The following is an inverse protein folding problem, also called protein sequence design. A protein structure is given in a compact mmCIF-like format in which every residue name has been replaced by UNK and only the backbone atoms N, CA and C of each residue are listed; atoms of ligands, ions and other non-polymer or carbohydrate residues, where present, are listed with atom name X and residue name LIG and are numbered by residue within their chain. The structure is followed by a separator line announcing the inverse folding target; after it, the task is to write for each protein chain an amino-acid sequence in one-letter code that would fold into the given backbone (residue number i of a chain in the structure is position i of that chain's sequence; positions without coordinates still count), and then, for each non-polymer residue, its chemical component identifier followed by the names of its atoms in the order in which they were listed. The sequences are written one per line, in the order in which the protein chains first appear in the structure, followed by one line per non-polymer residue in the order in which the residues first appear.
data_IF_839444418224
#
_entry.id   IF_839444418224
#
_cell.length_a   1.000
_cell.length_b   1.000
_cell.length_c   1.000
_cell.angle_alpha   90.00
_cell.angle_beta   90.00
_cell.angle_gamma   90.00
#
_symmetry.space_group_name_H-M   'P 1'
#
loop_
_entity.id
_entity.type
_entity.pdbx_description
1 polymer ?
#
# COMPACT_ATOMS: atom_id res chain seq x y z
N UNK A 1 20.89 2.50 44.92
CA UNK A 1 19.58 3.05 44.96
C UNK A 1 19.00 2.62 43.76
N UNK A 2 17.98 1.45 43.33
CA UNK A 2 17.70 1.38 42.05
C UNK A 2 16.00 1.65 42.29
N UNK A 3 16.26 2.56 40.66
CA UNK A 3 14.67 3.27 40.90
C UNK A 3 13.94 1.67 39.96
N UNK A 4 12.53 1.59 40.57
CA UNK A 4 11.71 0.84 39.39
C UNK A 4 11.15 0.97 38.74
N UNK A 5 10.33 0.20 37.62
CA UNK A 5 10.63 0.19 36.21
C UNK A 5 9.07 1.27 35.75
N UNK A 6 9.36 2.48 35.12
CA UNK A 6 8.06 2.19 34.17
C UNK A 6 7.48 1.39 33.29
N UNK A 7 6.36 0.58 34.30
CA UNK A 7 5.72 -0.49 33.26
C UNK A 7 4.20 -0.17 33.69
N UNK A 8 3.91 0.68 33.76
CA UNK A 8 2.15 0.66 33.80
C UNK A 8 1.13 1.68 33.02
N UNK A 9 1.68 1.39 31.59
CA UNK A 9 0.20 1.69 30.79
C UNK A 9 -0.39 0.90 29.95
N UNK A 10 0.26 -0.53 29.94
CA UNK A 10 -0.79 -1.42 28.89
C UNK A 10 -2.02 -1.68 29.82
N UNK A 11 -2.02 -1.85 31.21
CA UNK A 11 -3.38 -2.42 31.97
C UNK A 11 -4.27 -2.02 31.43
N UNK A 12 -4.75 -0.63 31.44
CA UNK A 12 -6.07 -0.18 30.82
C UNK A 12 -7.23 -0.27 29.61
N UNK A 13 -6.12 -1.09 28.59
CA UNK A 13 -6.89 -1.49 27.44
C UNK A 13 -7.74 -2.22 27.58
N UNK A 14 -7.85 -3.41 28.66
CA UNK A 14 -8.66 -4.54 28.32
C UNK A 14 -10.02 -4.53 29.53
N UNK A 15 -10.34 -3.17 29.80
CA UNK A 15 -11.64 -2.91 30.41
C UNK A 15 -12.71 -2.13 29.67
N UNK A 16 -13.13 -2.56 28.35
CA UNK A 16 -14.44 -1.91 28.14
C UNK A 16 -14.63 -3.48 27.25
N UNK A 17 -16.63 -3.81 27.84
CA UNK A 17 -17.37 -4.41 27.95
C UNK A 17 -17.69 -5.23 26.04
N UNK A 18 -16.66 -4.65 24.80
CA UNK A 18 -17.07 -5.03 23.68
C UNK A 18 -15.81 -5.56 23.02
N UNK A 19 -15.81 -6.60 21.88
CA UNK A 19 -15.10 -7.33 22.30
C UNK A 19 -14.09 -7.00 21.65
N UNK A 20 -12.58 -7.47 22.86
CA UNK A 20 -11.59 -6.77 22.62
C UNK A 20 -10.63 -7.43 20.90
N UNK A 21 -10.86 -6.75 19.87
CA UNK A 21 -10.26 -7.45 18.80
C UNK A 21 -8.42 -7.25 18.70
N UNK A 22 -7.70 -6.60 20.02
CA UNK A 22 -6.38 -7.21 20.46
C UNK A 22 -6.24 -8.63 20.40
N UNK A 23 -5.76 -9.58 19.43
CA UNK A 23 -5.25 -10.68 19.71
C UNK A 23 -4.53 -10.92 21.11
N UNK A 24 -4.52 -12.35 21.17
CA UNK A 24 -3.16 -12.54 22.41
C UNK A 24 -2.00 -11.55 22.21
N UNK A 25 -2.50 -10.76 23.74
CA UNK A 25 -1.33 -9.90 23.95
C UNK A 25 0.11 -10.16 23.90
N UNK A 26 0.43 -11.76 24.28
CA UNK A 26 2.19 -12.08 23.87
C UNK A 26 2.53 -12.52 22.61
N UNK A 27 1.37 -12.29 21.31
CA UNK A 27 1.35 -12.37 20.09
C UNK A 27 1.78 -11.06 19.50
N UNK A 28 1.19 -10.22 20.59
CA UNK A 28 1.28 -8.44 19.89
C UNK A 28 2.36 -7.93 19.51
N UNK A 29 3.56 -8.45 19.86
CA UNK A 29 4.76 -7.88 19.41
C UNK A 29 5.35 -9.09 18.17
N UNK A 30 5.00 -10.20 17.90
CA UNK A 30 5.08 -10.86 16.63
C UNK A 30 3.95 -9.91 15.51
N UNK A 31 2.88 -10.00 16.24
CA UNK A 31 1.74 -9.24 14.91
C UNK A 31 2.16 -7.52 14.89
N UNK A 32 2.79 -7.19 15.41
CA UNK A 32 3.20 -5.81 15.62
C UNK A 32 4.42 -5.47 14.34
N UNK A 33 5.40 -6.59 14.38
CA UNK A 33 6.37 -6.58 13.35
C UNK A 33 6.51 -7.08 12.31
N UNK A 34 4.96 -7.85 11.66
CA UNK A 34 4.77 -8.67 10.73
C UNK A 34 4.37 -7.90 9.97
N UNK A 35 2.75 -6.78 10.89
CA UNK A 35 2.32 -5.97 10.41
C UNK A 35 3.03 -4.60 9.58
N UNK A 36 4.37 -4.59 10.22
CA UNK A 36 5.08 -2.95 9.96
C UNK A 36 5.59 -3.37 9.00
N UNK A 37 6.26 -4.98 8.32
CA UNK A 37 7.06 -5.80 7.43
C UNK A 37 5.88 -5.29 6.77
N UNK A 38 4.74 -6.12 6.56
CA UNK A 38 4.02 -5.99 5.36
C UNK A 38 3.60 -4.59 5.03
N UNK A 39 3.49 -3.02 5.75
CA UNK A 39 3.10 -2.02 5.33
C UNK A 39 4.66 -1.17 4.95
N UNK A 40 6.04 -1.98 5.11
CA UNK A 40 6.94 -1.13 4.54
C UNK A 40 7.25 -1.81 3.43
N UNK A 41 6.43 -3.09 2.62
CA UNK A 41 6.37 -3.75 1.74
C UNK A 41 5.84 -2.93 0.91
N UNK A 42 4.37 -3.14 1.31
CA UNK A 42 3.54 -2.21 0.82
C UNK A 42 3.55 -0.67 0.14
N UNK A 43 4.09 -0.42 0.96
CA UNK A 43 4.66 1.13 0.53
C UNK A 43 5.97 1.61 -0.17
N UNK A 44 6.74 0.66 -0.12
CA UNK A 44 7.85 0.59 -1.35
C UNK A 44 7.44 0.22 -2.70
N UNK A 45 6.71 -1.05 -3.01
CA UNK A 45 5.59 -1.23 -4.09
C UNK A 45 5.19 0.18 -4.27
N UNK A 46 4.28 0.83 -3.85
CA UNK A 46 3.34 1.79 -3.80
C UNK A 46 4.39 3.21 -4.54
N UNK A 47 5.58 3.62 -4.14
CA UNK A 47 6.57 4.16 -4.27
C UNK A 47 6.99 3.82 -5.43
N UNK A 48 7.15 2.65 -6.01
CA UNK A 48 7.50 2.53 -7.51
C UNK A 48 6.90 2.49 -8.58
N UNK A 49 5.58 2.04 -7.75
CA UNK A 49 4.58 2.59 -9.30
C UNK A 49 3.78 3.92 -9.27
N UNK A 50 4.05 4.65 -8.35
CA UNK A 50 4.14 6.17 -8.40
C UNK A 50 5.61 6.57 -9.16
N UNK A 51 6.47 6.30 -8.75
CA UNK A 51 7.58 6.42 -9.71
C UNK A 51 7.39 6.12 -11.44
N UNK A 52 7.13 5.34 -11.53
CA UNK A 52 7.06 4.73 -12.92
C UNK A 52 5.99 5.83 -13.40
N UNK A 53 4.50 5.53 -12.84
CA UNK A 53 3.72 6.70 -12.99
C UNK A 53 4.03 7.51 -13.80
N UNK A 54 4.54 8.31 -12.46
CA UNK A 54 5.05 9.91 -12.75
C UNK A 54 6.29 10.43 -13.53
N UNK A 55 7.06 9.49 -14.19
CA UNK A 55 7.85 9.62 -15.14
C UNK A 55 7.49 9.13 -16.27
N UNK A 56 5.95 8.06 -16.44
CA UNK A 56 5.58 8.47 -17.55
C UNK A 56 4.12 9.35 -18.47
N UNK A 57 3.70 9.53 -17.07
CA UNK A 57 3.05 10.47 -16.76
C UNK A 57 1.52 9.64 -18.02
N UNK A 58 0.62 9.89 -18.95
CA UNK A 58 -0.17 9.36 -19.45
C UNK A 58 0.06 8.47 -20.76
N UNK A 59 1.37 8.57 -20.94
CA UNK A 59 1.64 7.46 -22.24
C UNK A 59 1.48 6.19 -21.57
N UNK A 60 1.71 5.99 -20.39
CA UNK A 60 1.72 4.85 -19.95
C UNK A 60 0.15 4.20 -20.52
N UNK A 61 -0.65 4.67 -21.16
CA UNK A 61 -1.83 4.16 -22.07
C UNK A 61 -2.02 3.23 -23.50
N UNK A 62 -0.57 4.18 -24.00
CA UNK A 62 -0.45 3.76 -25.38
C UNK A 62 0.94 3.19 -25.94
N UNK A 63 2.30 3.50 -25.11
CA UNK A 63 3.52 3.15 -24.52
C UNK A 63 3.33 1.90 -24.32
N UNK A 64 4.23 0.58 -25.16
CA UNK A 64 4.10 -0.57 -24.94
C UNK A 64 5.54 -0.38 -24.00
N UNK A 65 6.47 0.27 -23.93
CA UNK A 65 7.56 -0.11 -23.14
C UNK A 65 7.29 0.69 -21.56
N UNK A 66 6.37 1.72 -21.87
CA UNK A 66 5.78 2.09 -20.35
C UNK A 66 5.39 1.22 -19.67
N UNK A 67 3.95 0.57 -20.36
CA UNK A 67 3.19 -0.84 -19.90
C UNK A 67 4.29 -1.58 -18.93
N UNK A 68 5.61 -2.10 -19.79
CA UNK A 68 6.51 -3.13 -19.50
C UNK A 68 6.96 -2.45 -17.81
N UNK A 69 7.46 -1.50 -18.07
CA UNK A 69 8.13 -1.16 -16.84
C UNK A 69 6.80 -0.93 -16.04
N UNK A 70 5.72 -0.10 -15.96
CA UNK A 70 4.59 -0.64 -14.90
C UNK A 70 4.90 -2.04 -14.20
N UNK A 71 4.05 -2.77 -15.15
CA UNK A 71 4.01 -4.27 -14.90
C UNK A 71 5.40 -5.02 -14.43
N UNK A 72 6.60 -4.85 -14.42
CA UNK A 72 7.50 -5.23 -13.50
C UNK A 72 7.95 -4.69 -12.26
N UNK A 73 7.15 -3.25 -11.91
CA UNK A 73 7.20 -3.06 -10.52
C UNK A 73 4.97 -3.67 -10.22
N UNK A 74 4.52 -3.90 -10.74
CA UNK A 74 3.40 -4.30 -10.14
C UNK A 74 2.84 -5.33 -11.06
N UNK A 75 2.92 -6.46 -10.56
CA UNK A 75 3.09 -7.45 -11.39
C UNK A 75 1.57 -7.91 -11.26
N UNK A 76 0.51 -7.47 -12.49
CA UNK A 76 -0.90 -7.38 -12.25
C UNK A 76 -0.79 -8.49 -13.43
N UNK A 77 -2.21 -9.81 -13.06
CA UNK A 77 -1.98 -11.01 -13.97
C UNK A 77 -2.34 -9.93 -15.73
N UNK A 78 -2.56 -10.93 -16.44
CA UNK A 78 -2.14 -10.20 -17.82
C UNK A 78 -3.55 -10.34 -18.54
N UNK A 79 -4.69 -11.07 -17.87
CA UNK A 79 -6.24 -10.64 -18.12
C UNK A 79 -6.73 -9.22 -17.48
N UNK A 80 -6.09 -9.05 -16.72
CA UNK A 80 -6.77 -7.59 -15.57
C UNK A 80 -6.07 -6.42 -16.44
N UNK A 81 -4.94 -6.96 -16.70
CA UNK A 81 -3.87 -5.26 -17.19
C UNK A 81 -4.91 -4.69 -17.89
N UNK A 82 -5.59 -5.08 -19.47
CA UNK A 82 -6.61 -3.83 -20.15
C UNK A 82 -7.62 -3.55 -19.40
N UNK A 83 -7.92 -3.98 -18.40
CA UNK A 83 -9.20 -3.16 -17.55
C UNK A 83 -8.56 -2.09 -16.38
N UNK A 84 -7.30 -2.41 -15.92
CA UNK A 84 -6.64 -1.60 -15.21
C UNK A 84 -6.02 -0.31 -16.42
N UNK A 85 -5.90 -0.49 -17.25
CA UNK A 85 -5.68 0.60 -18.30
C UNK A 85 -6.66 1.31 -18.57
N UNK A 86 -8.10 1.12 -18.99
CA UNK A 86 -9.11 1.23 -19.21
C UNK A 86 -9.26 2.13 -17.72
N UNK A 87 -9.44 2.08 -16.58
CA UNK A 87 -10.11 2.35 -15.18
C UNK A 87 -8.90 3.35 -15.28
N UNK A 88 -7.50 3.40 -15.44
CA UNK A 88 -6.75 4.55 -15.62
C UNK A 88 -7.17 5.24 -16.47
N UNK A 89 -7.19 5.23 -17.69
CA UNK A 89 -7.53 6.03 -19.22
C UNK A 89 -9.34 7.03 -18.67
N UNK A 90 -10.06 6.88 -17.87
CA UNK A 90 -11.36 7.06 -17.20
C UNK A 90 -10.73 8.15 -16.22
N UNK A 91 -9.79 8.40 -15.73
CA UNK A 91 -9.60 9.02 -14.84
C UNK A 91 -9.52 10.92 -15.12
N UNK A 92 -9.84 11.75 -13.99
CA UNK A 92 -9.68 13.53 -14.99
C UNK A 92 -8.22 13.53 -14.62
N UNK A 93 -7.88 14.77 -15.55
CA UNK A 93 -6.65 15.36 -15.29
C UNK A 93 -5.27 14.43 -15.24
N UNK A 94 -5.84 13.44 -16.83
CA UNK A 94 -4.11 13.26 -17.26
C UNK A 94 -2.79 13.79 -17.36
N UNK A 95 -2.21 12.75 -15.94
CA UNK A 95 -0.90 13.45 -16.20
C UNK A 95 -0.57 14.33 -14.86
N UNK A 96 -1.86 15.23 -14.44
CA UNK A 96 -1.72 15.65 -13.40
C UNK A 96 -0.89 15.04 -11.42
N UNK A 97 -0.84 15.71 -10.51
CA UNK A 97 -0.44 15.02 -9.49
C UNK A 97 -1.43 14.15 -8.90
N UNK A 98 -2.61 14.47 -8.96
CA UNK A 98 -3.96 13.81 -8.97
C UNK A 98 -4.50 12.60 -9.28
N UNK A 99 -4.16 12.34 -11.04
CA UNK A 99 -3.94 11.64 -11.59
C UNK A 99 -2.89 10.61 -11.62
N UNK A 100 -1.99 10.88 -11.01
CA UNK A 100 -0.79 10.02 -10.99
C UNK A 100 -1.04 9.29 -9.44
N UNK A 101 -1.56 9.96 -8.48
CA UNK A 101 -2.06 9.13 -6.92
C UNK A 101 -3.15 8.30 -7.67
N UNK A 102 -3.99 9.08 -8.36
CA UNK A 102 -5.41 8.19 -8.61
C UNK A 102 -5.26 6.94 -9.39
N UNK A 103 -4.29 6.70 -10.29
CA UNK A 103 -3.39 5.61 -11.37
C UNK A 103 -2.94 4.71 -10.54
N UNK A 104 -1.67 5.34 -9.67
CA UNK A 104 -1.47 4.19 -8.33
C UNK A 104 -2.16 3.36 -7.96
N UNK A 105 -3.20 4.46 -7.12
CA UNK A 105 -3.93 3.00 -6.46
C UNK A 105 -4.91 2.46 -7.39
N UNK A 106 -5.29 2.62 -8.29
CA UNK A 106 -5.75 1.66 -9.39
C UNK A 106 -5.19 0.79 -9.77
N UNK A 107 -3.72 0.81 -9.59
CA UNK A 107 -2.89 -0.52 -10.06
C UNK A 107 -2.91 -1.10 -8.67
N UNK A 108 -2.66 -0.74 -7.65
CA UNK A 108 -2.44 -1.21 -6.17
C UNK A 108 -3.45 -2.12 -5.47
N UNK A 109 -4.70 -1.40 -5.96
CA UNK A 109 -5.62 -3.10 -6.04
C UNK A 109 -5.67 -4.11 -6.33
N UNK A 110 -5.09 -4.26 -7.79
CA UNK A 110 -4.91 -5.39 -8.04
C UNK A 110 -3.88 -6.28 -8.00
N UNK A 111 -2.93 -5.85 -6.66
CA UNK A 111 -2.11 -6.85 -6.70
C UNK A 111 -2.68 -7.33 -5.29
#
# INVERSE_FOLDING_TARGET
MLRPPLLLPLALAACTPAPNHLGNPLLLPVSALTTGAQNAAYNARRAEVKAVLAGTGPAVLHDANAQARLWRVAPVPVAERKDVLRDIADLPDPGSAEWIEAATVTVMVRL
#
